data_IF_236798742952
#
_entry.id   IF_236798742952
#
_cell.length_a   1.000
_cell.length_b   1.000
_cell.length_c   1.000
_cell.angle_alpha   90.00
_cell.angle_beta   90.00
_cell.angle_gamma   90.00
#
_symmetry.space_group_name_H-M   'P 1'
#
loop_
_entity.id
_entity.type
_entity.pdbx_description
1 polymer ?
#
# COMPACT_ATOMS: atom_id res chain seq x y z
N UNK A 1 0.74 11.22 -4.24
CA UNK A 1 2.02 10.87 -3.14
C UNK A 1 2.60 9.97 -3.85
N UNK A 2 2.49 8.64 -3.84
CA UNK A 2 2.92 7.14 -4.53
C UNK A 2 3.52 7.10 -5.65
N UNK A 3 3.11 8.00 -6.68
CA UNK A 3 3.92 8.43 -7.86
C UNK A 3 4.58 9.22 -8.07
N UNK A 4 5.58 10.13 -6.50
CA UNK A 4 6.57 11.06 -6.74
C UNK A 4 7.22 10.50 -7.01
N UNK A 5 8.68 10.95 -7.56
CA UNK A 5 10.12 10.49 -7.93
C UNK A 5 10.81 10.41 -6.76
N UNK A 6 10.28 10.74 -5.52
CA UNK A 6 11.20 11.15 -4.47
C UNK A 6 10.88 9.30 -3.53
N UNK A 7 9.30 9.00 -3.20
CA UNK A 7 8.34 8.23 -3.33
C UNK A 7 9.26 6.46 -4.23
N UNK A 8 9.38 7.12 -5.52
CA UNK A 8 10.02 5.86 -6.01
C UNK A 8 11.06 5.31 -5.93
N UNK A 9 11.72 6.36 -5.88
CA UNK A 9 13.59 6.50 -5.36
C UNK A 9 13.71 5.52 -4.20
N UNK A 10 12.88 6.05 -3.37
CA UNK A 10 12.37 5.48 -1.59
C UNK A 10 12.37 3.95 -1.97
N UNK A 11 11.03 3.44 -2.43
CA UNK A 11 11.01 2.40 -2.98
C UNK A 11 11.40 1.12 -3.52
N UNK A 12 12.14 1.53 -4.54
CA UNK A 12 13.09 0.96 -5.40
C UNK A 12 13.98 -0.08 -5.04
N UNK A 13 14.44 0.84 -3.65
CA UNK A 13 15.67 0.46 -2.83
C UNK A 13 15.10 -0.81 -1.12
N UNK A 14 14.27 -0.18 -1.10
CA UNK A 14 13.20 -0.39 -0.09
C UNK A 14 12.50 -1.39 0.71
N UNK A 15 11.53 -1.07 -0.71
CA UNK A 15 9.91 -2.06 -0.30
C UNK A 15 9.49 -3.13 -2.04
N UNK A 16 8.85 -3.85 -1.86
CA UNK A 16 8.05 -4.57 -2.83
C UNK A 16 6.91 -4.06 -3.05
N UNK A 17 6.82 -2.88 -4.09
CA UNK A 17 4.96 -2.17 -4.25
C UNK A 17 3.96 -3.52 -5.25
N UNK A 18 3.38 -3.41 -3.82
CA UNK A 18 2.09 -4.39 -4.37
C UNK A 18 1.11 -3.03 -4.86
N UNK A 19 0.53 -3.57 -6.07
CA UNK A 19 -0.62 -2.65 -6.23
C UNK A 19 -1.85 -2.76 -6.78
N UNK A 20 -2.75 -2.88 -5.24
CA UNK A 20 -4.48 -3.47 -5.57
C UNK A 20 -5.32 -2.46 -5.57
N UNK A 21 -6.11 -2.29 -6.91
CA UNK A 21 -6.59 -1.22 -7.60
C UNK A 21 -8.12 -2.13 -7.41
N UNK A 22 -9.45 -0.71 -7.55
CA UNK A 22 -11.06 -1.10 -7.64
C UNK A 22 -11.63 -0.42 -8.31
N UNK A 23 -11.08 -0.38 -9.89
CA UNK A 23 -11.42 0.51 -10.73
C UNK A 23 -12.66 -0.12 -10.96
N UNK A 24 -13.79 0.69 -11.30
CA UNK A 24 -15.45 1.07 -11.79
C UNK A 24 -15.51 0.64 -13.14
N UNK A 25 -14.48 0.97 -13.53
CA UNK A 25 -15.02 0.93 -15.59
C UNK A 25 -13.63 -0.12 -16.18
N UNK A 26 -13.00 0.11 -15.48
CA UNK A 26 -11.91 -0.99 -16.08
C UNK A 26 -12.32 -2.63 -16.03
N UNK A 27 -12.34 -3.19 -17.07
CA UNK A 27 -12.61 -4.84 -16.88
C UNK A 27 -11.15 -5.26 -16.06
N UNK A 28 -11.30 -6.09 -14.76
CA UNK A 28 -10.48 -7.16 -14.21
C UNK A 28 -10.86 -8.47 -14.70
N UNK A 29 -10.08 -9.25 -15.26
CA UNK A 29 -10.19 -10.97 -14.81
C UNK A 29 -10.63 -11.53 -13.98
N UNK A 30 -11.34 -12.41 -13.77
CA UNK A 30 -12.36 -12.65 -12.56
C UNK A 30 -11.33 -13.20 -11.25
N UNK A 31 -10.49 -13.90 -11.51
CA UNK A 31 -9.41 -14.47 -10.58
C UNK A 31 -8.53 -13.10 -9.96
N UNK A 32 -8.38 -12.26 -10.41
CA UNK A 32 -7.35 -11.00 -10.17
C UNK A 32 -8.36 -10.10 -9.48
N UNK A 33 -9.95 -10.19 -9.71
CA UNK A 33 -10.91 -9.97 -8.80
C UNK A 33 -10.94 -9.75 -7.25
N UNK A 34 -10.91 -11.13 -7.68
CA UNK A 34 -11.55 -12.14 -6.02
C UNK A 34 -9.77 -12.00 -5.79
N UNK A 35 -8.85 -11.92 -5.90
CA UNK A 35 -7.88 -11.74 -5.44
C UNK A 35 -7.38 -10.62 -4.73
N UNK A 36 -8.23 -9.51 -5.12
CA UNK A 36 -8.35 -8.13 -4.48
C UNK A 36 -9.25 -7.88 -3.66
N UNK A 37 -10.14 -8.50 -3.73
CA UNK A 37 -11.47 -8.56 -2.71
C UNK A 37 -11.03 -9.32 -1.82
N UNK A 38 -10.48 -10.68 -1.76
CA UNK A 38 -9.37 -11.47 -0.77
C UNK A 38 -8.44 -10.67 0.30
N UNK A 39 -7.74 -9.81 -0.39
CA UNK A 39 -6.57 -9.21 0.27
C UNK A 39 -7.79 -7.98 0.96
N UNK A 40 -8.20 -6.91 0.88
CA UNK A 40 -9.28 -5.71 0.68
C UNK A 40 -9.64 -6.70 2.58
N UNK A 41 -10.49 -7.82 2.41
CA UNK A 41 -10.93 -8.12 3.49
C UNK A 41 -9.84 -8.23 4.61
N UNK A 42 -8.78 -9.19 4.39
CA UNK A 42 -7.48 -9.51 5.14
C UNK A 42 -7.39 -8.74 5.54
N UNK A 43 -6.97 -7.45 5.14
CA UNK A 43 -6.33 -6.06 5.72
C UNK A 43 -7.17 -5.20 6.34
N UNK A 44 -8.50 -5.54 6.18
CA UNK A 44 -9.82 -4.53 6.76
C UNK A 44 -9.86 -3.50 6.28
N UNK A 45 -9.58 -3.56 4.77
CA UNK A 45 -9.55 -2.03 4.02
C UNK A 45 -11.10 -1.84 3.73
N UNK A 46 -11.64 -0.56 4.84
CA UNK A 46 -12.66 0.34 4.70
C UNK A 46 -12.87 1.73 3.42
N UNK A 47 -12.03 1.61 3.42
CA UNK A 47 -11.24 3.29 2.68
C UNK A 47 -10.33 2.98 1.61
N UNK A 48 -10.16 4.37 0.26
CA UNK A 48 -9.12 4.23 -0.51
C UNK A 48 -8.27 5.73 -0.78
N UNK A 49 -7.66 6.19 -0.51
CA UNK A 49 -6.24 5.34 -0.87
C UNK A 49 -5.86 4.96 0.43
N UNK A 50 -5.74 3.67 1.13
CA UNK A 50 -5.14 2.97 2.22
C UNK A 50 -3.89 2.13 1.81
N UNK A 51 -2.44 2.32 2.29
CA UNK A 51 -1.93 1.52 2.61
C UNK A 51 -1.25 0.89 3.20
N UNK A 52 -1.09 -0.25 3.70
CA UNK A 52 -0.17 -1.58 4.48
C UNK A 52 0.87 -1.55 4.28
N UNK A 53 1.39 -1.84 5.45
CA UNK A 53 2.81 -1.97 5.59
C UNK A 53 3.08 -3.11 6.11
N UNK A 54 3.43 -4.58 5.32
CA UNK A 54 3.63 -5.92 5.65
C UNK A 54 5.71 -6.12 5.83
N UNK A 55 5.47 -7.16 6.49
CA UNK A 55 7.01 -8.24 7.01
C UNK A 55 7.37 -9.07 5.54
N UNK A 56 8.38 -9.71 5.43
CA UNK A 56 8.78 -10.96 4.77
C UNK A 56 7.99 -11.73 4.69
N UNK A 57 7.09 -12.09 6.02
CA UNK A 57 6.24 -13.10 6.44
C UNK A 57 5.02 -13.06 5.71
N UNK A 58 4.78 -11.62 5.22
CA UNK A 58 3.14 -11.14 5.11
C UNK A 58 2.43 -10.79 6.24
N UNK A 59 2.90 -10.41 7.52
CA UNK A 59 2.07 -9.79 8.86
C UNK A 59 2.30 -8.12 8.69
N UNK A 60 1.21 -7.71 8.69
CA UNK A 60 0.80 -6.18 9.02
C UNK A 60 1.19 -5.81 10.19
N UNK A 61 2.56 -4.87 10.04
CA UNK A 61 3.67 -3.75 10.59
C UNK A 61 2.52 -2.74 10.74
N UNK A 62 1.80 -2.30 9.88
CA UNK A 62 0.74 -0.90 10.11
C UNK A 62 0.07 -0.45 8.84
N UNK A 63 -0.51 0.68 8.72
CA UNK A 63 -1.31 0.96 7.80
C UNK A 63 -1.42 2.73 7.88
N UNK A 64 -1.90 2.92 6.76
CA UNK A 64 -2.11 4.53 6.59
C UNK A 64 -3.03 4.49 6.04
N UNK A 65 -4.40 5.33 6.20
CA UNK A 65 -5.76 5.70 5.51
C UNK A 65 -5.63 7.04 5.38
N UNK A 66 -5.73 7.02 3.60
CA UNK A 66 -6.26 8.64 3.10
C UNK A 66 -4.56 9.15 2.94
N UNK A 67 -4.93 10.39 2.30
CA UNK A 67 -3.43 11.12 1.71
C UNK A 67 -3.66 12.49 2.58
N UNK A 68 -2.67 12.49 3.58
CA UNK A 68 -2.73 13.80 4.33
C UNK A 68 -2.00 15.37 3.84
N UNK A 69 -1.92 14.99 2.81
CA UNK A 69 -1.42 16.66 1.48
C UNK A 69 -0.19 16.71 2.15
N UNK A 70 1.10 16.20 2.54
CA UNK A 70 2.09 16.36 3.15
C UNK A 70 3.02 16.06 2.50
N UNK A 71 3.15 15.10 1.36
CA UNK A 71 3.49 14.69 0.25
C UNK A 71 4.19 13.44 1.06
N UNK A 72 5.12 12.97 0.41
CA UNK A 72 5.40 11.20 0.20
C UNK A 72 6.60 11.26 1.70
N UNK A 73 7.33 12.30 2.48
CA UNK A 73 8.38 12.13 3.35
C UNK A 73 7.32 11.64 5.15
N UNK A 74 6.04 12.05 5.18
CA UNK A 74 5.80 11.32 6.67
C UNK A 74 5.18 9.55 6.43
N UNK A 75 5.37 9.25 5.23
CA UNK A 75 4.89 8.13 4.95
C UNK A 75 6.38 7.35 4.71
N UNK A 76 7.05 8.04 4.33
CA UNK A 76 8.32 7.14 4.17
C UNK A 76 8.93 7.10 5.75
N UNK A 77 9.01 7.98 6.36
CA UNK A 77 9.48 8.29 8.22
C UNK A 77 8.62 7.27 8.94
N UNK A 78 7.31 7.25 8.47
CA UNK A 78 6.61 5.95 9.16
C UNK A 78 6.71 4.73 8.79
N UNK A 79 7.17 4.12 7.33
CA UNK A 79 7.81 3.00 6.81
C UNK A 79 9.03 2.94 7.44
N UNK A 80 9.88 3.65 7.95
CA UNK A 80 11.15 3.37 8.40
C UNK A 80 11.16 3.02 9.92
N UNK A 81 10.42 3.89 10.46
CA UNK A 81 9.91 3.61 11.75
C UNK A 81 9.30 2.16 12.32
N UNK A 82 8.22 1.63 11.90
CA UNK A 82 7.79 0.16 11.84
C UNK A 82 9.23 -0.81 11.20
N UNK A 83 9.79 -0.66 10.19
CA UNK A 83 11.17 -1.58 9.81
C UNK A 83 12.23 -1.52 10.83
N UNK A 84 11.73 -1.00 12.16
CA UNK A 84 12.75 -1.25 13.62
C UNK A 84 12.31 -2.67 14.15
N UNK A 85 13.46 -3.50 13.79
CA UNK A 85 13.14 -4.91 15.15
C UNK A 85 12.82 -4.77 16.67
#
# INVERSE_FOLDING_TARGET
>A
MYSSKEFISYAKNNLVLVKVDFPMKKRQSETLKQANEALKRQFEIEGFPTMVVLDSEGKKLGQEVGYDGNGPKPVIAMIEKLKKP
#
